data_IF_076699639093
#
_entry.id   IF_076699639093
#
_cell.length_a   1.000
_cell.length_b   1.000
_cell.length_c   1.000
_cell.angle_alpha   90.00
_cell.angle_beta   90.00
_cell.angle_gamma   90.00
#
_symmetry.space_group_name_H-M   'P 1'
#
loop_
_entity.id
_entity.type
_entity.pdbx_description
1 polymer ?
#
# COMPACT_ATOMS: atom_id res chain seq x y z
N UNK A 1 -31.15 -39.27 -15.02
CA UNK A 1 -29.40 -38.20 -15.02
C UNK A 1 -30.21 -36.96 -15.02
N UNK A 2 -30.79 -36.13 -13.83
CA UNK A 2 -30.90 -34.81 -14.01
C UNK A 2 -30.70 -33.74 -12.90
N UNK A 3 -29.94 -34.95 -11.70
CA UNK A 3 -29.54 -34.14 -10.48
C UNK A 3 -27.79 -33.71 -10.19
N UNK A 4 -27.27 -33.77 -11.12
CA UNK A 4 -25.40 -33.74 -10.58
C UNK A 4 -25.04 -32.31 -11.16
N UNK A 5 -25.85 -32.00 -12.00
CA UNK A 5 -25.14 -30.20 -12.87
C UNK A 5 -25.52 -29.15 -12.14
N UNK A 6 -26.18 -29.13 -10.86
CA UNK A 6 -26.18 -27.48 -9.75
C UNK A 6 -25.52 -27.69 -8.54
N UNK A 7 -24.37 -28.69 -8.52
CA UNK A 7 -23.56 -27.90 -7.42
C UNK A 7 -22.36 -27.46 -7.41
N UNK A 8 -21.83 -26.93 -8.79
CA UNK A 8 -20.79 -26.51 -9.19
C UNK A 8 -20.92 -24.82 -8.93
N UNK A 9 -21.80 -24.54 -9.29
CA UNK A 9 -22.08 -23.02 -9.49
C UNK A 9 -21.82 -21.81 -8.22
N UNK A 10 -21.27 -22.41 -7.01
CA UNK A 10 -20.96 -21.78 -5.56
C UNK A 10 -19.62 -22.26 -5.17
N UNK A 11 -18.95 -23.14 -5.98
CA UNK A 11 -17.36 -22.63 -5.04
C UNK A 11 -16.81 -22.13 -6.70
N UNK A 12 -16.21 -20.60 -6.15
CA UNK A 12 -15.16 -19.92 -6.89
C UNK A 12 -14.49 -21.03 -7.46
N UNK A 13 -14.32 -21.42 -8.79
CA UNK A 13 -12.98 -22.41 -9.53
C UNK A 13 -11.52 -21.29 -8.38
N UNK A 14 -10.82 -22.48 -7.89
CA UNK A 14 -9.53 -21.79 -7.16
C UNK A 14 -8.79 -21.29 -8.95
N UNK A 15 -8.74 -22.59 -9.80
CA UNK A 15 -7.65 -22.17 -10.66
C UNK A 15 -8.03 -20.87 -11.51
N UNK A 16 -9.28 -20.07 -11.97
CA UNK A 16 -10.44 -19.21 -12.49
C UNK A 16 -9.48 -17.77 -11.60
N UNK A 17 -9.87 -18.04 -9.98
CA UNK A 17 -10.03 -17.22 -9.44
C UNK A 17 -8.25 -16.14 -9.32
N UNK A 18 -7.45 -17.85 -9.56
CA UNK A 18 -5.56 -17.34 -9.15
C UNK A 18 -5.38 -16.87 -10.69
N UNK A 19 -5.72 -17.19 -11.61
CA UNK A 19 -5.37 -16.63 -12.82
C UNK A 19 -6.18 -15.25 -12.64
N UNK A 20 -7.21 -14.76 -13.04
CA UNK A 20 -7.36 -13.82 -12.55
C UNK A 20 -6.73 -13.18 -11.54
N UNK A 21 -6.36 -13.03 -10.29
CA UNK A 21 -5.48 -12.53 -9.44
C UNK A 21 -4.27 -11.91 -10.18
N UNK A 22 -3.47 -13.24 -11.04
CA UNK A 22 -2.28 -13.37 -11.39
C UNK A 22 -2.21 -12.33 -12.50
N UNK A 23 -2.88 -11.72 -13.51
CA UNK A 23 -3.45 -10.87 -14.38
C UNK A 23 -3.88 -9.56 -13.81
N UNK A 24 -4.48 -9.43 -12.73
CA UNK A 24 -4.91 -8.22 -11.86
C UNK A 24 -3.28 -7.34 -11.31
N UNK A 25 -2.56 -8.75 -10.79
CA UNK A 25 -1.61 -8.23 -10.06
C UNK A 25 -0.63 -7.98 -11.46
N UNK A 26 -0.33 -8.10 -12.29
CA UNK A 26 -0.08 -7.91 -13.69
C UNK A 26 -0.36 -6.22 -13.95
N UNK A 27 -1.80 -5.79 -13.88
CA UNK A 27 -2.12 -4.56 -13.91
C UNK A 27 -1.88 -3.53 -13.17
N UNK A 28 -1.93 -3.71 -11.47
CA UNK A 28 -1.69 -2.76 -10.66
C UNK A 28 0.02 -2.98 -10.80
N UNK A 29 0.68 -3.78 -10.67
CA UNK A 29 2.34 -3.56 -11.23
C UNK A 29 2.67 -2.32 -12.15
N UNK A 30 1.49 -2.25 -13.43
CA UNK A 30 1.74 -1.44 -14.52
C UNK A 30 1.70 0.00 -14.41
N UNK A 31 0.45 -0.24 -13.40
CA UNK A 31 0.16 1.11 -13.02
C UNK A 31 1.00 2.15 -11.97
N UNK A 32 1.77 1.02 -11.51
CA UNK A 32 2.99 1.32 -10.44
C UNK A 32 4.12 2.30 -10.94
N UNK A 33 4.28 1.14 -12.55
CA UNK A 33 5.46 1.74 -12.92
C UNK A 33 4.59 2.83 -13.78
N UNK A 34 3.68 3.42 -14.28
CA UNK A 34 3.04 4.63 -15.00
C UNK A 34 3.18 5.82 -13.95
N UNK A 35 2.85 5.75 -12.73
CA UNK A 35 2.89 6.24 -12.08
C UNK A 35 4.79 6.97 -11.87
N UNK A 36 5.06 6.35 -11.34
CA UNK A 36 6.63 6.88 -10.92
C UNK A 36 7.18 7.33 -12.40
N UNK A 37 7.01 6.83 -13.39
CA UNK A 37 7.42 7.37 -15.08
C UNK A 37 6.88 8.67 -15.04
N UNK A 38 5.61 8.83 -14.61
CA UNK A 38 4.95 10.10 -14.88
C UNK A 38 5.57 11.41 -13.60
N UNK A 39 6.11 10.95 -12.65
CA UNK A 39 6.58 12.19 -11.35
C UNK A 39 8.28 12.01 -12.12
N UNK A 40 8.83 12.05 -12.76
CA UNK A 40 10.32 11.80 -13.44
C UNK A 40 11.10 10.97 -12.71
N UNK A 41 10.25 9.63 -11.84
CA UNK A 41 11.10 9.22 -11.17
C UNK A 41 12.43 8.72 -12.18
N UNK A 42 13.17 8.20 -11.18
CA UNK A 42 14.92 7.89 -12.19
C UNK A 42 14.31 6.30 -12.42
N UNK A 43 15.30 6.14 -13.84
CA UNK A 43 14.99 4.69 -14.44
C UNK A 43 15.65 3.60 -13.51
N UNK A 44 16.78 3.68 -12.63
CA UNK A 44 16.60 3.20 -11.35
C UNK A 44 15.59 2.84 -10.54
N UNK A 45 14.42 3.75 -10.14
CA UNK A 45 13.84 3.33 -9.32
C UNK A 45 12.72 2.81 -9.56
N UNK A 46 12.22 2.51 -11.11
CA UNK A 46 11.70 1.45 -11.50
C UNK A 46 11.87 0.69 -11.52
N UNK A 47 13.67 0.01 -12.33
CA UNK A 47 14.33 -1.28 -12.23
C UNK A 47 14.11 -1.57 -10.62
N UNK A 48 14.23 -1.11 -9.10
CA UNK A 48 14.27 -1.57 -8.39
C UNK A 48 12.90 -1.82 -7.74
N UNK A 49 11.73 -1.30 -7.94
CA UNK A 49 10.82 -2.00 -7.94
C UNK A 49 10.49 -2.72 -8.47
N UNK A 50 10.84 -3.33 -10.12
CA UNK A 50 10.54 -4.53 -11.15
C UNK A 50 11.48 -6.15 -10.33
N UNK A 51 12.57 -5.75 -10.00
CA UNK A 51 13.61 -6.11 -9.56
C UNK A 51 12.49 -7.29 -8.11
N UNK A 52 12.27 -5.70 -7.01
CA UNK A 52 11.81 -6.55 -6.08
C UNK A 52 10.41 -7.56 -5.79
N UNK A 53 9.46 -7.36 -7.11
CA UNK A 53 9.07 -8.36 -6.79
C UNK A 53 9.47 -10.03 -8.10
N UNK A 54 10.26 -10.00 -8.57
CA UNK A 54 10.69 -10.45 -9.85
C UNK A 54 10.57 -12.23 -8.82
N UNK A 55 10.95 -12.47 -7.80
CA UNK A 55 11.28 -13.79 -7.02
C UNK A 55 10.11 -14.06 -5.70
N UNK A 56 9.41 -13.17 -6.14
CA UNK A 56 8.06 -13.35 -4.68
C UNK A 56 6.96 -14.16 -5.06
N UNK A 57 6.04 -14.91 -4.68
CA UNK A 57 5.22 -15.60 -4.98
C UNK A 57 3.90 -14.63 -4.97
N UNK A 58 2.73 -14.71 -5.69
CA UNK A 58 1.67 -14.36 -6.49
C UNK A 58 0.59 -13.82 -5.10
N UNK A 59 0.65 -13.97 -3.93
CA UNK A 59 0.43 -13.45 -2.36
C UNK A 59 1.08 -12.44 -1.93
N UNK A 60 2.48 -12.61 -1.94
CA UNK A 60 3.68 -11.50 -1.63
C UNK A 60 4.02 -10.36 -2.21
N UNK A 61 3.77 -10.59 -3.96
CA UNK A 61 3.53 -9.74 -5.10
C UNK A 61 1.97 -8.85 -4.58
N UNK A 62 1.03 -9.42 -4.36
CA UNK A 62 0.09 -8.91 -3.95
C UNK A 62 -0.28 -7.95 -2.68
N UNK A 63 1.20 -8.68 -1.42
CA UNK A 63 0.96 -7.85 -0.04
C UNK A 63 1.62 -6.42 -0.61
N UNK A 64 2.87 -6.69 -1.72
CA UNK A 64 3.71 -5.65 -1.64
C UNK A 64 3.26 -4.74 -2.52
N UNK A 65 2.63 -4.37 -3.35
CA UNK A 65 2.00 -3.87 -4.45
C UNK A 65 0.86 -2.94 -2.86
N UNK A 66 -0.15 -4.08 -2.45
CA UNK A 66 -0.75 -2.85 -1.93
C UNK A 66 -0.38 -2.08 -0.49
N UNK A 67 1.13 -2.40 -0.48
CA UNK A 67 1.80 -1.61 0.67
C UNK A 67 2.17 -0.38 0.41
N UNK A 68 2.65 -1.00 -1.05
CA UNK A 68 3.01 0.73 -1.94
C UNK A 68 1.78 1.43 -2.40
N UNK A 69 1.05 0.97 -2.95
CA UNK A 69 -0.24 1.88 -2.97
C UNK A 69 -0.80 2.47 -1.96
N UNK A 70 -1.20 2.09 -0.26
CA UNK A 70 -1.47 2.65 0.71
C UNK A 70 0.18 3.66 0.89
N UNK A 71 1.08 3.57 0.92
CA UNK A 71 2.32 4.17 1.10
C UNK A 71 2.02 5.48 -0.27
N UNK A 72 1.31 5.00 -1.32
CA UNK A 72 1.42 6.73 -2.99
C UNK A 72 0.11 5.95 -2.77
N UNK A 73 -1.16 6.98 -2.18
CA UNK A 73 -2.34 6.40 -2.45
C UNK A 73 -2.38 7.38 -4.25
N UNK A 74 -1.81 8.51 -4.49
CA UNK A 74 -1.61 8.99 -5.75
C UNK A 74 -1.66 8.39 -6.86
N UNK A 75 -1.07 7.10 -6.85
CA UNK A 75 -0.90 6.05 -7.54
C UNK A 75 -2.04 5.47 -8.07
N UNK A 76 -3.08 5.46 -7.59
CA UNK A 76 -4.60 5.04 -7.88
C UNK A 76 -5.28 6.20 -9.04
N UNK A 77 -4.93 7.64 -8.53
CA UNK A 77 -5.67 8.41 -8.97
C UNK A 77 -5.72 8.46 -10.91
N UNK A 78 -7.40 7.91 -11.14
CA UNK A 78 -8.30 7.63 -12.33
C UNK A 78 -7.35 6.12 -12.71
N UNK A 79 -7.35 5.36 -11.70
CA UNK A 79 -7.53 3.91 -12.08
C UNK A 79 -8.71 3.34 -11.92
N UNK A 80 -9.41 2.56 -12.58
CA UNK A 80 -10.84 2.39 -12.73
C UNK A 80 -10.28 0.76 -12.82
N UNK A 81 -10.72 0.38 -11.47
CA UNK A 81 -10.58 -1.04 -11.05
C UNK A 81 -11.73 -2.13 -11.41
N UNK A 82 -12.87 -1.62 -12.18
CA UNK A 82 -13.76 -2.27 -13.21
C UNK A 82 -12.49 -2.51 -14.97
N UNK A 83 -12.16 -1.83 -14.94
CA UNK A 83 -11.07 -1.63 -16.04
C UNK A 83 -9.59 -2.73 -15.95
N UNK A 84 -9.05 -3.21 -14.78
CA UNK A 84 -8.45 -3.79 -14.62
C UNK A 84 -9.07 -5.33 -14.45
N UNK A 85 -10.34 -5.55 -14.14
CA UNK A 85 -10.95 -6.38 -13.59
C UNK A 85 -11.62 -7.33 -15.24
N UNK A 86 -11.99 -6.32 -16.14
CA UNK A 86 -11.95 -6.92 -17.40
C UNK A 86 -11.30 -7.01 -18.21
N UNK A 87 -10.12 -6.46 -17.82
CA UNK A 87 -8.94 -6.85 -18.29
C UNK A 87 -7.98 -8.06 -18.28
N UNK A 88 -8.37 -8.31 -16.95
CA UNK A 88 -7.68 -9.76 -15.98
C UNK A 88 -8.68 -10.76 -17.14
N UNK A 89 -9.70 -10.57 -16.81
CA UNK A 89 -11.13 -11.81 -17.45
C UNK A 89 -10.35 -11.71 -18.81
N UNK A 90 -10.45 -10.55 -19.42
CA UNK A 90 -9.87 -11.14 -20.92
C UNK A 90 -8.40 -11.81 -21.13
N UNK A 91 -7.53 -11.40 -20.42
CA UNK A 91 -6.44 -12.13 -20.45
C UNK A 91 -6.55 -14.06 -20.11
N UNK A 92 -7.35 -13.98 -19.01
CA UNK A 92 -7.59 -15.32 -18.78
C UNK A 92 -8.89 -16.14 -19.80
N UNK A 93 -9.46 -15.77 -20.58
CA UNK A 93 -10.17 -16.02 -21.69
C UNK A 93 -9.66 -16.51 -22.69
N UNK A 94 -9.41 -18.21 -22.66
CA UNK A 94 -9.30 -18.50 -24.58
C UNK A 94 -10.14 -18.17 -25.83
N UNK A 95 -11.56 -17.79 -25.52
CA UNK A 95 -12.31 -17.95 -26.23
C UNK A 95 -13.41 -16.43 -26.05
N UNK A 96 -13.79 -15.58 -27.25
CA UNK A 96 -14.77 -14.65 -26.88
C UNK A 96 -15.84 -14.70 -26.21
N UNK A 97 -16.27 -16.35 -26.55
CA UNK A 97 -17.66 -17.08 -26.14
C UNK A 97 -17.76 -16.91 -24.84
N UNK A 98 -16.45 -17.65 -23.83
CA UNK A 98 -16.04 -17.74 -22.77
C UNK A 98 -16.23 -16.32 -22.27
N UNK A 99 -15.46 -15.45 -22.78
CA UNK A 99 -15.24 -13.97 -22.55
C UNK A 99 -16.70 -13.59 -22.03
N UNK A 100 -17.96 -13.43 -22.49
CA UNK A 100 -19.12 -13.29 -22.93
C UNK A 100 -19.57 -13.64 -21.72
N UNK A 101 -19.47 -15.13 -21.52
CA UNK A 101 -20.42 -15.96 -20.29
C UNK A 101 -19.59 -15.16 -19.18
N UNK A 102 -18.51 -15.12 -18.47
CA UNK A 102 -17.88 -14.49 -17.43
C UNK A 102 -18.48 -13.45 -17.14
N UNK A 103 -18.06 -12.20 -18.13
CA UNK A 103 -18.92 -10.70 -18.38
C UNK A 103 -20.09 -10.57 -18.12
N UNK A 104 -21.03 -11.08 -18.35
CA UNK A 104 -22.61 -11.43 -18.23
C UNK A 104 -22.66 -11.79 -17.25
N UNK A 105 -22.19 -12.61 -16.20
CA UNK A 105 -22.30 -13.43 -15.20
C UNK A 105 -21.79 -12.26 -14.38
N UNK A 106 -22.63 -11.58 -13.57
CA UNK A 106 -22.78 -10.31 -12.86
C UNK A 106 -22.53 -10.56 -11.47
N UNK A 107 -22.75 -11.45 -10.90
CA UNK A 107 -22.38 -11.96 -9.48
C UNK A 107 -20.94 -12.47 -9.62
N UNK A 108 -20.21 -13.14 -10.23
CA UNK A 108 -18.84 -13.40 -10.37
C UNK A 108 -18.32 -12.27 -10.88
N UNK A 109 -18.81 -10.99 -11.70
CA UNK A 109 -17.82 -10.23 -12.06
C UNK A 109 -17.64 -9.07 -10.57
N UNK A 110 -18.93 -9.17 -10.36
CA UNK A 110 -18.99 -8.44 -8.60
C UNK A 110 -18.30 -9.03 -7.48
N UNK A 111 -17.68 -10.65 -7.39
CA UNK A 111 -17.20 -10.90 -6.34
C UNK A 111 -15.57 -11.06 -6.87
N UNK A 112 -15.81 -10.49 -7.94
CA UNK A 112 -13.99 -10.50 -8.73
C UNK A 112 -13.67 -9.42 -8.32
N UNK A 113 -14.55 -8.06 -8.62
CA UNK A 113 -14.15 -6.77 -8.29
C UNK A 113 -13.88 -6.61 -6.63
N UNK A 114 -15.00 -6.51 -6.27
CA UNK A 114 -14.72 -7.05 -4.91
C UNK A 114 -13.41 -7.12 -3.75
N UNK A 115 -12.90 -8.59 -4.60
CA UNK A 115 -11.80 -9.59 -3.97
C UNK A 115 -10.41 -8.27 -4.77
N UNK A 116 -10.32 -7.86 -6.07
CA UNK A 116 -9.28 -7.20 -6.23
C UNK A 116 -9.13 -5.71 -5.20
N UNK A 117 -10.64 -5.09 -5.14
CA UNK A 117 -10.14 -3.90 -4.20
C UNK A 117 -9.89 -4.42 -2.60
N UNK A 118 -10.17 -5.27 -2.23
CA UNK A 118 -9.90 -6.05 -0.63
C UNK A 118 -8.39 -5.97 -0.77
N UNK A 119 -7.89 -6.94 -1.88
CA UNK A 119 -6.72 -7.12 -2.12
C UNK A 119 -5.61 -5.88 -2.20
N UNK A 120 -6.13 -4.58 -3.12
CA UNK A 120 -5.01 -3.88 -3.12
C UNK A 120 -5.13 -2.67 -2.61
N UNK A 121 -6.26 -2.47 -2.24
CA UNK A 121 -6.71 -0.93 -1.49
C UNK A 121 -7.01 -1.22 0.10
N UNK A 122 -6.04 -0.75 0.62
CA UNK A 122 -5.38 -1.40 2.16
C UNK A 122 -4.69 -0.44 2.32
N UNK A 123 -5.96 1.01 3.10
CA UNK A 123 -5.43 1.78 3.51
C UNK A 123 -5.10 1.97 5.00
N UNK A 124 -4.15 2.38 5.75
CA UNK A 124 -3.91 2.42 7.06
C UNK A 124 -4.92 4.07 7.21
N UNK A 125 -4.89 3.72 8.38
CA UNK A 125 -5.68 5.46 9.02
C UNK A 125 -5.00 5.87 10.13
N UNK A 126 -5.30 6.69 10.87
CA UNK A 126 -4.71 7.67 11.78
C UNK A 126 -6.00 7.82 12.62
N UNK A 127 -6.03 7.18 13.68
CA UNK A 127 -7.17 7.06 15.11
C UNK A 127 -6.97 8.29 15.67
N UNK A 128 -7.82 8.48 16.51
CA UNK A 128 -7.84 9.24 17.38
C UNK A 128 -8.78 8.59 18.65
N UNK A 129 -8.41 8.49 19.91
CA UNK A 129 -8.80 8.01 21.16
C UNK A 129 -8.53 8.55 22.06
N UNK A 130 -9.27 9.26 23.38
CA UNK A 130 -9.30 9.99 24.38
C UNK A 130 -8.29 11.58 24.57
N UNK A 131 -8.15 11.66 23.28
CA UNK A 131 -7.10 12.82 22.61
C UNK A 131 -5.95 12.60 22.18
N UNK A 132 -6.05 11.33 22.28
CA UNK A 132 -4.15 10.87 21.69
C UNK A 132 -4.76 9.81 20.22
N UNK A 133 -3.40 10.30 19.67
CA UNK A 133 -3.46 9.61 18.18
C UNK A 133 -2.71 8.75 18.20
N UNK A 134 -3.01 7.78 17.38
CA UNK A 134 -2.59 6.29 17.07
C UNK A 134 -2.77 5.99 15.46
N UNK A 135 -2.22 4.96 14.93
CA UNK A 135 -2.36 4.13 13.62
C UNK A 135 -3.15 3.12 13.62
N UNK A 136 -3.53 2.82 12.77
CA UNK A 136 -4.44 1.45 12.60
C UNK A 136 -4.21 0.44 10.90
N UNK A 137 -3.93 -0.54 10.47
CA UNK A 137 -4.15 -1.27 9.39
C UNK A 137 -5.52 -1.14 9.01
N UNK A 138 -5.30 -1.28 7.70
CA UNK A 138 -6.78 -1.43 7.18
C UNK A 138 -7.90 -2.66 7.72
N UNK A 139 -7.65 -3.48 8.50
CA UNK A 139 -8.13 -4.73 9.14
C UNK A 139 -8.24 -4.19 10.91
N UNK A 140 -8.22 -2.54 11.09
CA UNK A 140 -8.20 -2.16 12.50
C UNK A 140 -6.95 -3.11 13.35
N UNK A 141 -6.04 -3.11 12.78
CA UNK A 141 -4.81 -4.04 13.83
C UNK A 141 -4.08 -2.53 14.30
N UNK A 142 -3.24 -2.66 15.01
CA UNK A 142 -2.98 -1.28 16.06
C UNK A 142 -1.56 -1.73 15.33
N UNK A 143 -1.29 -0.33 14.23
CA UNK A 143 0.44 -0.06 13.81
C UNK A 143 1.09 0.91 14.78
N UNK A 144 0.07 2.13 15.60
CA UNK A 144 0.75 2.82 16.44
C UNK A 144 0.08 2.78 17.39
N UNK A 145 0.05 2.67 18.54
CA UNK A 145 -1.51 2.54 19.90
C UNK A 145 -1.50 4.25 20.13
N UNK A 146 -2.80 4.58 20.53
CA UNK A 146 -3.38 5.81 20.46
C UNK A 146 -2.47 6.65 22.04
N UNK A 147 -1.42 6.81 21.51
CA UNK A 147 -0.77 7.34 22.90
C UNK A 147 -0.18 9.00 22.78
N UNK A 148 0.10 9.43 21.69
CA UNK A 148 0.55 10.19 20.66
C UNK A 148 -0.09 11.95 21.52
N UNK A 149 0.20 12.70 21.41
CA UNK A 149 -0.55 14.21 21.32
C UNK A 149 -0.75 14.37 19.56
N UNK A 150 0.24 13.83 19.05
CA UNK A 150 0.11 14.40 17.60
C UNK A 150 0.77 12.99 16.91
N UNK A 151 0.18 12.72 15.31
CA UNK A 151 0.87 11.87 14.44
C UNK A 151 0.63 12.20 13.31
N UNK A 152 2.07 12.38 12.47
CA UNK A 152 1.91 13.19 11.09
C UNK A 152 2.39 11.70 10.01
N UNK A 153 2.00 11.15 9.27
CA UNK A 153 2.41 10.22 8.51
C UNK A 153 3.12 10.72 7.28
N UNK A 154 4.63 10.35 7.25
CA UNK A 154 5.30 10.75 5.91
C UNK A 154 4.92 9.98 4.30
N UNK A 155 4.41 10.82 3.63
CA UNK A 155 3.68 10.58 2.52
C UNK A 155 4.83 10.41 1.61
N UNK A 156 6.09 10.14 1.73
CA UNK A 156 7.42 10.89 0.98
C UNK A 156 7.81 8.99 0.18
N UNK A 157 8.57 9.62 -1.21
CA UNK A 157 9.19 8.50 -2.26
C UNK A 157 10.01 8.15 -1.70
N UNK A 158 9.79 6.91 -1.18
CA UNK A 158 11.43 5.88 -0.97
C UNK A 158 11.35 4.78 -1.92
N UNK A 159 12.26 4.97 -2.82
CA UNK A 159 12.34 3.93 -3.98
C UNK A 159 12.65 2.46 -3.84
N UNK A 160 12.40 2.00 -2.74
CA UNK A 160 13.49 0.98 -2.15
C UNK A 160 12.22 0.50 -0.99
N UNK A 161 11.06 0.86 -1.38
CA UNK A 161 9.73 0.36 -0.29
C UNK A 161 10.54 0.56 1.28
N UNK A 162 11.13 1.06 1.61
CA UNK A 162 11.54 1.21 3.15
C UNK A 162 10.29 2.09 3.71
N UNK A 163 10.02 1.56 4.74
CA UNK A 163 8.81 1.89 5.83
C UNK A 163 9.84 3.12 6.26
N UNK A 164 9.16 4.30 5.80
CA UNK A 164 9.53 5.58 6.34
C UNK A 164 9.01 5.65 8.14
N UNK A 165 9.71 6.58 8.71
CA UNK A 165 9.38 6.87 10.05
C UNK A 165 8.35 7.65 10.20
N UNK A 166 7.24 7.92 11.16
CA UNK A 166 6.30 8.97 10.94
C UNK A 166 6.84 10.04 12.63
N UNK A 167 6.47 11.28 12.05
CA UNK A 167 6.79 11.98 12.87
C UNK A 167 5.54 11.91 14.36
N UNK A 168 5.58 11.83 15.42
CA UNK A 168 5.14 11.90 16.46
C UNK A 168 5.22 12.77 18.04
N UNK A 169 4.46 13.27 18.42
CA UNK A 169 4.66 14.37 19.62
C UNK A 169 4.04 13.31 21.19
N UNK A 170 5.07 13.47 21.81
CA UNK A 170 4.59 12.67 23.27
C UNK A 170 5.48 13.59 24.67
N UNK A 171 4.61 14.19 25.48
CA UNK A 171 4.70 14.91 26.54
C UNK A 171 5.71 16.53 26.06
N UNK A 172 4.92 16.53 25.01
CA UNK A 172 5.02 17.96 24.89
C UNK A 172 6.36 18.02 23.63
N UNK A 173 6.94 17.01 23.40
CA UNK A 173 8.27 17.06 22.60
C UNK A 173 8.02 15.53 21.34
N UNK A 174 8.65 15.95 20.16
CA UNK A 174 8.99 15.17 19.02
C UNK A 174 9.61 14.61 18.86
N UNK A 175 9.69 13.59 18.11
CA UNK A 175 10.18 12.58 17.69
C UNK A 175 9.91 11.65 16.97
N UNK A 176 10.95 10.52 15.92
CA UNK A 176 10.40 9.88 14.79
C UNK A 176 10.26 8.34 15.77
N UNK A 177 8.96 7.51 15.20
CA UNK A 177 8.56 6.34 15.45
C UNK A 177 8.48 5.35 14.29
N UNK A 178 8.65 4.17 13.69
CA UNK A 178 8.74 3.38 12.62
C UNK A 178 6.99 2.86 13.20
N UNK A 179 6.34 3.22 12.08
CA UNK A 179 5.01 2.31 12.05
C UNK A 179 5.04 0.79 11.76
N UNK A 180 5.74 0.18 12.77
CA UNK A 180 6.00 -1.25 12.64
C UNK A 180 5.47 -2.16 13.08
N UNK A 181 4.28 -1.87 14.00
CA UNK A 181 3.49 -2.18 14.90
C UNK A 181 4.13 -2.48 16.64
N UNK A 182 5.63 -1.95 16.31
CA UNK A 182 6.48 -2.91 17.65
C UNK A 182 6.63 -1.31 18.30
N UNK A 183 6.15 -0.31 18.15
CA UNK A 183 6.70 1.22 18.70
C UNK A 183 8.05 1.65 18.92
N UNK A 184 8.84 0.95 17.52
CA UNK A 184 10.04 1.09 17.37
C UNK A 184 10.27 2.50 17.69
N UNK A 185 11.15 3.02 18.31
CA UNK A 185 11.60 4.41 18.06
C UNK A 185 12.97 4.40 17.19
N UNK A 186 13.02 5.83 16.16
CA UNK A 186 14.06 6.42 15.53
C UNK A 186 14.88 6.97 16.47
N UNK A 187 14.07 7.93 16.89
CA UNK A 187 14.72 9.20 17.59
C UNK A 187 14.02 9.17 18.80
N UNK A 188 14.59 9.78 20.02
CA UNK A 188 14.26 10.09 21.35
C UNK A 188 13.03 11.28 21.40
N UNK A 189 12.04 11.53 22.00
CA UNK A 189 11.39 12.59 21.89
C UNK A 189 12.11 13.59 22.93
N UNK A 190 12.84 14.56 22.22
CA UNK A 190 13.59 15.80 22.63
C UNK A 190 13.27 16.89 21.87
N UNK A 191 12.74 16.40 20.70
CA UNK A 191 12.94 18.13 19.88
C UNK A 191 12.14 18.85 19.79
N UNK A 192 11.70 20.14 19.57
CA UNK A 192 11.06 21.35 20.08
C UNK A 192 10.18 20.94 18.37
N UNK A 193 10.57 20.85 17.37
CA UNK A 193 9.74 20.70 16.13
C UNK A 193 10.02 19.37 15.19
N UNK A 194 9.83 18.77 14.16
CA UNK A 194 10.34 18.30 13.27
C UNK A 194 9.59 18.74 12.06
N UNK A 195 10.05 18.77 11.34
CA UNK A 195 9.55 19.22 9.82
C UNK A 195 10.47 18.10 8.94
N UNK A 196 9.27 18.13 7.60
CA UNK A 196 9.55 17.31 6.22
C UNK A 196 10.61 18.10 4.79
N UNK A 197 11.26 17.59 4.87
CA UNK A 197 12.38 18.07 3.54
C UNK A 197 12.03 17.55 2.29
N UNK A 198 12.33 18.13 1.17
CA UNK A 198 11.62 17.60 -0.20
C UNK A 198 13.42 16.15 -0.73
N UNK A 199 14.37 16.91 -0.24
CA UNK A 199 15.23 15.89 -0.63
C UNK A 199 16.18 15.35 1.43
N UNK A 200 16.69 14.41 0.84
CA UNK A 200 17.49 14.19 1.72
C UNK A 200 18.56 14.75 2.20
N UNK A 201 18.88 14.60 3.60
CA UNK A 201 17.68 13.85 4.61
C UNK A 201 16.05 14.47 4.96
N UNK A 202 15.26 13.88 5.09
CA UNK A 202 13.92 14.26 4.47
C UNK A 202 13.51 14.71 6.23
N UNK A 203 14.24 15.30 6.84
CA UNK A 203 13.69 15.83 8.28
C UNK A 203 14.81 16.83 8.85
N UNK A 204 13.52 17.69 9.31
CA UNK A 204 14.83 18.82 9.91
C UNK A 204 14.30 19.30 11.23
N UNK A 205 15.18 18.78 12.15
CA UNK A 205 14.91 19.37 13.36
C UNK A 205 15.41 20.21 14.33
N UNK A 206 14.46 20.61 15.07
CA UNK A 206 14.69 21.95 16.18
C UNK A 206 15.23 21.48 17.45
N UNK A 207 16.05 21.70 18.12
CA UNK A 207 16.59 21.48 19.12
C UNK A 207 17.36 22.43 19.98
N UNK A 208 16.74 23.08 21.06
CA UNK A 208 17.42 24.04 21.96
C UNK A 208 18.21 25.21 21.31
N UNK A 209 17.29 25.66 20.21
CA UNK A 209 17.08 26.78 19.30
C UNK A 209 18.25 26.54 18.05
N UNK A 210 18.32 25.45 17.68
CA UNK A 210 19.13 24.16 16.61
C UNK A 210 18.38 24.06 15.65
N UNK A 211 19.21 24.06 14.56
CA UNK A 211 18.38 22.78 13.41
C UNK A 211 19.48 21.92 13.49
N UNK A 212 18.74 20.94 13.28
CA UNK A 212 19.32 19.31 12.89
C UNK A 212 18.85 18.78 11.14
N UNK A 213 19.85 17.62 10.66
CA UNK A 213 19.16 16.87 9.95
C UNK A 213 18.99 15.65 10.53
N UNK A 214 17.93 14.90 10.09
CA UNK A 214 17.75 13.93 10.52
C UNK A 214 17.85 12.54 9.53
N UNK A 215 18.32 11.65 9.34
CA UNK A 215 18.33 10.38 8.17
C UNK A 215 16.70 9.97 8.61
N UNK A 216 16.16 8.77 7.56
CA UNK A 216 15.54 8.20 8.33
C UNK A 216 15.76 7.13 9.55
N UNK A 217 17.18 6.49 9.83
CA UNK A 217 17.44 6.17 10.88
C UNK A 217 17.88 6.61 12.03
N UNK A 218 17.63 8.05 11.90
CA UNK A 218 17.23 9.03 13.13
C UNK A 218 18.55 9.27 13.43
N UNK A 219 19.74 9.18 12.53
CA UNK A 219 21.48 10.00 12.99
C UNK A 219 21.39 11.50 12.20
N UNK A 220 21.66 12.02 13.11
CA UNK A 220 22.09 13.68 13.21
C UNK A 220 22.95 13.70 12.36
N UNK A 221 22.99 14.79 11.66
CA UNK A 221 23.70 15.46 10.42
C UNK A 221 23.27 17.06 10.27
#
# INVERSE_FOLDING_TARGET
MKEQNNTIHNFADPVEERQIRHFACKEMGRQIHRYIKGMRGSKAQMLRFEESLENLTLEEREKAIALYLDLNRKALKGLDMKMVLVRSVANYSDTFEYLLTLVNDKRKMANYLNLLKDTYIQYHQVVEKDGKFGIVDYRGNTILSPKYEFVRTCYVYVDDLRTMPVIAQLDGKMGLVLPDGKETLVTPFKYDRISLREEPPYFEAEYDGKKILLTTDGVEK
#
